data_IF_610375228356
#
_entry.id   IF_610375228356
#
_cell.length_a   1.000
_cell.length_b   1.000
_cell.length_c   1.000
_cell.angle_alpha   90.00
_cell.angle_beta   90.00
_cell.angle_gamma   90.00
#
_symmetry.space_group_name_H-M   'P 1'
#
loop_
_entity.id
_entity.type
_entity.pdbx_description
1 polymer ?
#
# COMPACT_ATOMS: atom_id res chain seq x y z
N UNK A 1 -40.10 -3.90 -24.31
CA UNK A 1 -39.96 -4.71 -23.57
C UNK A 1 -39.19 -6.19 -24.20
N UNK A 2 -37.92 -6.18 -24.00
CA UNK A 2 -37.01 -7.31 -24.28
C UNK A 2 -36.45 -7.79 -23.24
N UNK A 3 -36.86 -9.58 -23.06
CA UNK A 3 -36.41 -10.39 -21.75
C UNK A 3 -35.49 -10.34 -20.63
N UNK A 4 -35.53 -9.89 -20.04
CA UNK A 4 -34.40 -10.19 -18.81
C UNK A 4 -34.12 -11.70 -18.67
N UNK A 5 -32.69 -12.07 -18.92
CA UNK A 5 -32.83 -13.53 -18.86
C UNK A 5 -32.47 -13.58 -17.67
N UNK A 6 -32.46 -14.11 -16.54
CA UNK A 6 -33.01 -14.56 -15.17
C UNK A 6 -32.02 -15.32 -14.43
N UNK A 7 -31.22 -15.80 -15.51
CA UNK A 7 -30.10 -17.15 -15.22
C UNK A 7 -28.44 -16.56 -14.86
N UNK A 8 -28.48 -15.17 -15.56
CA UNK A 8 -27.13 -14.57 -14.76
C UNK A 8 -26.89 -13.87 -13.52
N UNK A 9 -28.12 -14.39 -12.80
CA UNK A 9 -27.79 -13.67 -11.28
C UNK A 9 -27.00 -14.11 -10.10
N UNK A 10 -25.94 -14.46 -10.45
CA UNK A 10 -24.95 -14.95 -9.69
C UNK A 10 -23.10 -14.90 -10.14
N UNK A 11 -23.28 -14.22 -11.19
CA UNK A 11 -21.39 -13.79 -11.40
C UNK A 11 -21.71 -12.67 -11.27
N UNK A 12 -21.73 -11.99 -9.83
CA UNK A 12 -21.22 -10.34 -9.77
C UNK A 12 -19.59 -10.90 -9.20
N UNK A 13 -19.09 -10.48 -10.14
CA UNK A 13 -17.14 -10.78 -9.51
C UNK A 13 -17.20 -10.24 -8.24
N UNK A 14 -16.70 -10.75 -7.61
CA UNK A 14 -16.03 -10.56 -6.11
C UNK A 14 -15.23 -9.68 -5.69
N UNK A 15 -15.11 -8.37 -5.29
CA UNK A 15 -14.72 -7.35 -5.03
C UNK A 15 -13.06 -7.44 -5.31
N UNK A 16 -12.67 -8.86 -5.09
CA UNK A 16 -11.19 -9.28 -5.15
C UNK A 16 -10.03 -9.12 -6.84
N UNK A 17 -11.26 -8.79 -7.88
CA UNK A 17 -11.31 -8.94 -9.04
C UNK A 17 -10.58 -6.62 -9.45
N UNK A 18 -11.03 -6.36 -8.74
CA UNK A 18 -10.97 -4.75 -8.98
C UNK A 18 -9.56 -4.46 -7.86
N UNK A 19 -9.41 -5.13 -7.09
CA UNK A 19 -8.49 -4.45 -5.58
C UNK A 19 -9.25 -3.54 -5.26
N UNK A 20 -10.76 -3.18 -4.98
CA UNK A 20 -11.07 -2.35 -4.44
C UNK A 20 -12.13 -2.49 -2.89
N UNK A 21 -10.98 -1.86 -2.22
CA UNK A 21 -11.82 -2.06 -0.51
C UNK A 21 -13.25 -0.84 -1.20
N UNK A 22 -14.30 -1.32 -1.57
CA UNK A 22 -15.12 -0.09 -1.56
C UNK A 22 -16.20 -0.49 -0.74
N UNK A 23 -16.37 -0.01 0.82
CA UNK A 23 -17.26 -0.45 1.56
C UNK A 23 -18.81 0.05 1.35
N UNK A 24 -18.95 0.84 0.26
CA UNK A 24 -20.79 0.75 -0.57
C UNK A 24 -20.60 0.39 -1.83
N UNK A 25 -20.07 -1.06 -2.47
CA UNK A 25 -19.84 -1.16 -4.19
C UNK A 25 -20.28 -0.04 -5.40
N UNK A 26 -20.55 1.21 -4.50
CA UNK A 26 -20.99 2.31 -5.84
C UNK A 26 -19.86 2.47 -6.66
N UNK A 27 -18.29 3.02 -5.94
CA UNK A 27 -17.37 3.20 -6.52
C UNK A 27 -16.69 2.39 -7.76
N UNK A 28 -17.10 1.11 -7.33
CA UNK A 28 -16.27 -0.07 -7.99
C UNK A 28 -17.20 -0.64 -9.02
N UNK A 29 -18.72 0.07 -8.98
CA UNK A 29 -19.54 -0.21 -10.25
C UNK A 29 -19.44 1.03 -11.30
N UNK A 30 -19.36 2.49 -10.55
CA UNK A 30 -18.65 3.35 -11.62
C UNK A 30 -17.59 3.50 -11.97
N UNK A 31 -16.62 2.97 -11.24
CA UNK A 31 -15.19 3.04 -12.28
C UNK A 31 -15.61 1.75 -13.04
N UNK A 32 -16.13 0.26 -12.99
CA UNK A 32 -16.02 -0.53 -13.68
C UNK A 32 -17.26 -0.27 -15.45
N UNK A 33 -18.21 0.74 -14.81
CA UNK A 33 -18.75 1.78 -15.88
C UNK A 33 -17.52 2.49 -16.66
N UNK A 34 -16.89 3.55 -16.27
CA UNK A 34 -16.03 4.29 -16.62
C UNK A 34 -15.08 3.48 -17.64
N UNK A 35 -14.60 2.31 -17.36
CA UNK A 35 -13.47 1.69 -17.26
C UNK A 35 -14.03 1.08 -19.03
N UNK A 36 -15.07 0.49 -18.62
CA UNK A 36 -16.08 0.05 -20.20
C UNK A 36 -16.27 0.56 -21.31
N UNK A 37 -16.16 2.18 -20.88
CA UNK A 37 -16.74 3.17 -21.89
C UNK A 37 -15.44 3.62 -22.33
N UNK A 38 -13.80 3.95 -21.69
CA UNK A 38 -13.17 3.96 -22.17
C UNK A 38 -11.83 3.18 -22.70
N UNK A 39 -12.14 1.33 -23.13
CA UNK A 39 -11.81 0.50 -23.36
C UNK A 39 -12.36 0.10 -24.29
N UNK A 40 -13.71 0.07 -24.58
CA UNK A 40 -13.87 -0.75 -25.59
C UNK A 40 -14.17 -1.92 -25.51
N UNK A 41 -14.90 -2.82 -25.51
CA UNK A 41 -16.06 -3.98 -25.47
C UNK A 41 -14.75 -4.82 -25.25
N UNK A 42 -13.65 -4.93 -25.54
CA UNK A 42 -12.61 -5.97 -25.66
C UNK A 42 -11.31 -5.85 -25.15
N UNK A 43 -10.93 -4.61 -24.56
CA UNK A 43 -9.90 -4.75 -23.42
C UNK A 43 -9.94 -4.86 -21.88
N UNK A 44 -10.48 -5.83 -21.35
CA UNK A 44 -10.71 -5.94 -19.88
C UNK A 44 -9.51 -6.42 -19.52
N UNK A 45 -8.60 -7.08 -20.61
CA UNK A 45 -7.15 -8.06 -19.66
C UNK A 45 -6.31 -6.82 -19.25
N UNK A 46 -6.36 -5.33 -19.71
CA UNK A 46 -5.64 -4.12 -19.37
C UNK A 46 -5.77 -3.73 -17.94
N UNK A 47 -6.58 -4.69 -17.19
CA UNK A 47 -6.34 -4.61 -15.78
C UNK A 47 -5.44 -4.89 -14.59
N UNK A 48 -4.59 -6.86 -15.62
CA UNK A 48 -3.32 -6.94 -15.23
C UNK A 48 -2.78 -6.23 -15.64
N UNK A 49 -2.25 -5.18 -16.04
CA UNK A 49 -1.30 -4.49 -15.87
C UNK A 49 -0.84 -3.14 -15.70
N UNK A 50 -1.67 -2.51 -14.74
CA UNK A 50 -1.61 -1.33 -14.04
C UNK A 50 -0.79 -1.90 -12.61
N UNK A 51 0.50 -0.81 -12.75
CA UNK A 51 1.53 -0.96 -12.09
C UNK A 51 1.08 -0.03 -10.67
N UNK A 52 1.11 -0.84 -9.46
CA UNK A 52 0.67 -0.36 -8.33
C UNK A 52 2.43 0.73 -7.83
N UNK A 53 1.74 2.17 -7.70
CA UNK A 53 2.95 2.70 -7.74
C UNK A 53 3.83 2.41 -6.11
N UNK A 54 3.35 1.80 -4.96
CA UNK A 54 3.29 0.84 -4.22
C UNK A 54 3.24 -0.68 -3.78
N UNK A 55 4.03 -1.70 -4.68
CA UNK A 55 3.97 -3.10 -4.38
C UNK A 55 4.40 -3.66 -2.90
N UNK A 56 3.61 -4.51 -2.57
CA UNK A 56 4.21 -5.20 -1.04
C UNK A 56 4.39 -6.91 -1.92
N UNK A 57 5.63 -7.57 -1.53
CA UNK A 57 5.81 -9.19 -2.54
C UNK A 57 6.11 -9.74 -0.79
N UNK A 58 5.96 -11.41 -1.01
CA UNK A 58 6.54 -11.97 -0.11
C UNK A 58 7.69 -12.86 -0.82
N UNK A 59 8.41 -13.26 0.40
CA UNK A 59 9.80 -13.88 -0.32
C UNK A 59 9.17 -15.06 -1.21
N UNK A 60 10.15 -15.77 -1.97
CA UNK A 60 10.05 -17.48 -2.49
C UNK A 60 10.05 -18.40 -1.54
N UNK A 61 11.21 -18.23 -0.70
CA UNK A 61 11.43 -18.92 0.67
C UNK A 61 10.74 -18.24 1.69
N UNK A 62 9.36 -18.62 2.22
CA UNK A 62 8.66 -18.19 3.34
C UNK A 62 9.28 -18.06 4.70
N UNK A 63 10.18 -18.99 5.09
CA UNK A 63 11.01 -18.91 6.04
C UNK A 63 12.23 -17.33 6.17
N UNK A 64 12.08 -16.61 5.02
CA UNK A 64 13.29 -15.49 4.94
C UNK A 64 12.33 -14.57 5.62
N UNK A 65 10.88 -14.64 6.21
CA UNK A 65 10.11 -13.76 6.92
C UNK A 65 10.03 -13.86 8.80
N UNK A 66 10.93 -15.00 8.94
CA UNK A 66 11.27 -15.57 9.92
C UNK A 66 12.13 -14.24 11.18
N UNK A 67 11.87 -13.67 12.07
CA UNK A 67 13.18 -12.79 12.64
C UNK A 67 12.42 -11.35 12.00
N UNK A 68 12.27 -11.35 11.17
CA UNK A 68 12.31 -9.94 10.37
C UNK A 68 11.64 -8.66 11.47
N UNK A 69 11.68 -7.79 11.46
CA UNK A 69 11.44 -6.62 11.67
C UNK A 69 10.58 -6.11 10.92
N UNK A 70 9.40 -5.09 11.26
CA UNK A 70 8.48 -4.34 9.92
C UNK A 70 9.50 -3.44 8.85
N UNK A 71 10.31 -2.81 9.28
CA UNK A 71 11.47 -2.25 8.73
C UNK A 71 11.94 -3.23 7.97
N UNK A 72 13.09 -4.26 8.35
CA UNK A 72 13.28 -4.91 7.57
C UNK A 72 12.90 -5.46 6.57
N UNK A 73 11.68 -5.97 6.88
CA UNK A 73 10.06 -6.80 5.98
C UNK A 73 10.25 -5.71 4.73
N UNK A 74 9.82 -3.75 5.34
CA UNK A 74 10.31 -2.81 4.37
C UNK A 74 10.87 -3.04 2.97
N UNK A 75 12.21 -3.19 3.58
CA UNK A 75 13.73 -2.62 3.25
C UNK A 75 13.94 -3.99 1.93
N UNK A 76 12.87 -5.16 1.91
CA UNK A 76 13.31 -6.28 1.13
C UNK A 76 12.14 -6.35 0.37
N UNK A 77 11.21 -6.31 1.21
CA UNK A 77 9.74 -6.66 0.04
C UNK A 77 9.02 -5.56 0.13
N UNK A 78 9.05 -4.03 0.13
CA UNK A 78 8.16 -3.00 -0.51
C UNK A 78 9.04 -2.64 -1.88
N UNK A 79 8.32 -2.68 -2.82
CA UNK A 79 8.66 -2.26 -4.37
C UNK A 79 8.08 -1.08 -4.55
N UNK A 80 9.02 0.11 -4.10
CA UNK A 80 8.55 1.40 -4.95
C UNK A 80 8.55 1.80 -6.13
N UNK A 81 7.45 2.29 -7.00
CA UNK A 81 7.78 2.84 -8.43
C UNK A 81 8.91 3.50 -8.89
N UNK A 82 9.64 3.77 -9.48
CA UNK A 82 10.66 4.63 -9.97
C UNK A 82 10.30 5.98 -10.19
N UNK A 83 9.12 6.33 -10.36
CA UNK A 83 8.69 7.50 -10.58
C UNK A 83 8.27 8.18 -9.34
N UNK A 84 8.20 7.43 -7.79
CA UNK A 84 8.01 7.88 -6.96
C UNK A 84 9.46 8.37 -5.67
N UNK A 85 10.55 7.32 -6.07
CA UNK A 85 11.99 7.32 -5.87
C UNK A 85 12.70 8.67 -5.55
N UNK A 86 12.28 9.22 -6.56
CA UNK A 86 12.66 11.11 -6.84
C UNK A 86 12.28 11.99 -6.12
N UNK A 87 10.73 11.40 -6.05
CA UNK A 87 9.73 12.50 -5.25
C UNK A 87 10.20 12.24 -3.68
N UNK A 88 10.77 11.25 -3.16
CA UNK A 88 10.22 10.88 -1.57
C UNK A 88 11.78 11.54 -1.05
N UNK A 89 13.05 11.16 -2.07
CA UNK A 89 14.04 11.45 -1.96
C UNK A 89 14.28 12.98 -1.74
N UNK A 90 13.71 14.01 -2.77
CA UNK A 90 13.54 15.22 -2.46
C UNK A 90 13.42 15.62 -1.38
N UNK A 91 12.15 14.89 -0.68
CA UNK A 91 11.51 15.53 0.73
C UNK A 91 12.85 15.04 2.24
N UNK A 92 13.37 13.95 1.74
CA UNK A 92 14.26 13.71 2.52
C UNK A 92 15.90 14.24 2.39
N UNK A 93 16.06 15.09 1.08
CA UNK A 93 17.36 15.89 1.40
C UNK A 93 16.88 17.15 1.63
N UNK A 94 15.47 17.44 1.73
CA UNK A 94 14.98 18.73 2.55
C UNK A 94 14.73 19.22 3.87
N UNK A 95 14.60 17.68 4.35
CA UNK A 95 14.11 17.00 6.31
C UNK A 95 14.97 16.76 6.88
N UNK A 96 15.96 16.40 6.03
CA UNK A 96 17.20 15.45 6.72
C UNK A 96 18.04 16.31 7.84
N UNK A 97 18.82 15.73 9.03
CA UNK A 97 19.21 16.40 9.61
C UNK A 97 20.26 16.81 9.14
N UNK A 98 21.03 18.05 9.11
CA UNK A 98 22.26 18.55 8.22
C UNK A 98 23.51 17.67 9.43
N UNK A 99 24.24 16.91 10.42
CA UNK A 99 24.73 16.75 10.81
C UNK A 99 24.72 15.06 10.32
N UNK A 100 23.33 14.71 10.88
CA UNK A 100 23.53 13.18 10.99
C UNK A 100 23.44 12.88 9.53
N UNK A 101 22.44 13.24 8.66
CA UNK A 101 22.00 13.18 7.48
C UNK A 101 21.02 12.12 7.50
N UNK A 102 20.44 12.33 8.58
CA UNK A 102 19.67 11.49 8.74
C UNK A 102 18.09 12.09 9.06
N UNK A 103 17.00 11.59 9.44
CA UNK A 103 15.64 11.93 10.20
C UNK A 103 15.36 11.32 11.17
N UNK A 104 15.16 11.66 12.28
CA UNK A 104 14.65 11.41 13.64
C UNK A 104 13.34 11.04 13.75
N UNK A 105 12.95 9.81 14.38
CA UNK A 105 11.36 9.39 14.00
C UNK A 105 10.63 10.32 14.62
N UNK A 106 10.86 10.84 15.91
CA UNK A 106 10.21 12.05 16.84
C UNK A 106 9.89 13.26 15.42
N UNK A 107 10.58 13.40 14.22
CA UNK A 107 10.56 14.65 13.44
C UNK A 107 9.75 14.06 11.88
N UNK A 108 8.93 13.34 12.01
CA UNK A 108 8.67 12.48 10.66
C UNK A 108 7.59 13.35 10.45
N UNK A 109 6.48 14.58 11.01
CA UNK A 109 5.36 14.99 10.85
C UNK A 109 5.54 15.69 9.60
N UNK A 110 6.66 16.77 9.51
CA UNK A 110 7.25 17.49 8.84
C UNK A 110 6.93 17.29 7.05
N UNK A 111 8.03 16.14 6.94
CA UNK A 111 8.27 15.83 6.01
C UNK A 111 6.89 14.66 5.11
N UNK A 112 6.03 14.21 6.05
CA UNK A 112 5.11 13.19 5.86
C UNK A 112 3.92 14.73 5.38
N UNK A 113 3.83 15.54 6.29
CA UNK A 113 2.86 16.45 5.29
C UNK A 113 3.03 17.15 4.42
N UNK A 114 4.70 17.43 3.88
CA UNK A 114 5.03 17.97 2.97
C UNK A 114 4.95 16.97 1.86
N UNK A 115 5.07 15.72 2.27
CA UNK A 115 4.10 14.62 1.03
C UNK A 115 3.23 14.27 0.48
N UNK A 116 2.16 14.89 1.75
CA UNK A 116 0.75 14.69 1.36
C UNK A 116 0.28 15.90 1.37
N UNK A 117 0.93 17.22 0.72
CA UNK A 117 -0.03 18.63 0.47
C UNK A 117 -0.09 18.95 1.65
N UNK A 118 0.16 18.69 3.13
CA UNK A 118 -0.64 19.52 4.22
C UNK A 118 -1.28 18.12 4.65
N UNK A 119 -1.83 17.75 4.18
CA UNK A 119 -2.86 16.80 4.57
C UNK A 119 -2.48 15.42 5.29
N UNK A 120 -1.58 15.54 6.24
CA UNK A 120 -0.92 14.69 7.36
C UNK A 120 -0.95 15.21 9.06
N UNK A 121 -1.05 13.87 9.47
CA UNK A 121 -1.64 14.39 11.42
C UNK A 121 -0.49 13.20 12.19
N UNK A 122 -0.75 14.30 13.47
CA UNK A 122 0.37 13.53 14.47
C UNK A 122 -0.46 12.13 15.15
N UNK A 123 -1.46 12.18 15.10
CA UNK A 123 -2.38 10.75 14.92
C UNK A 123 -1.63 9.57 13.95
N UNK A 124 -1.63 10.46 12.61
CA UNK A 124 -1.22 8.95 11.56
C UNK A 124 0.78 8.62 11.64
N UNK A 125 1.25 9.79 12.33
CA UNK A 125 2.74 9.69 12.51
C UNK A 125 2.66 8.41 13.82
N UNK A 126 2.08 8.82 14.88
CA UNK A 126 2.28 7.88 16.11
C UNK A 126 1.67 6.22 15.89
N UNK A 127 0.71 6.52 14.69
CA UNK A 127 0.18 5.08 14.04
C UNK A 127 1.21 4.32 13.38
N UNK A 128 2.52 4.88 12.20
CA UNK A 128 2.98 4.86 11.69
C UNK A 128 4.24 4.35 12.89
N UNK A 129 4.91 5.23 13.74
CA UNK A 129 5.76 4.93 14.53
C UNK A 129 5.48 3.28 15.27
N UNK A 130 4.09 3.42 15.47
CA UNK A 130 4.10 2.24 16.19
C UNK A 130 3.98 0.76 15.56
N UNK A 131 3.70 0.85 14.31
CA UNK A 131 3.23 -0.64 13.18
C UNK A 131 4.83 -0.55 13.10
N UNK A 132 5.41 0.26 12.32
CA UNK A 132 7.08 0.08 12.44
C UNK A 132 7.95 -0.34 13.22
N UNK A 133 7.20 -0.32 14.72
CA UNK A 133 8.20 -0.58 15.52
C UNK A 133 9.36 0.27 15.83
N UNK A 134 9.46 1.89 16.03
CA UNK A 134 9.95 2.82 15.42
C UNK A 134 10.30 3.25 17.13
N UNK A 135 10.31 2.33 18.08
CA UNK A 135 10.18 2.50 19.62
C UNK A 135 10.85 3.42 20.40
N UNK A 136 12.11 3.09 19.82
CA UNK A 136 13.56 3.88 20.03
C UNK A 136 13.53 5.76 19.80
N UNK A 137 13.71 6.42 20.98
CA UNK A 137 13.64 7.56 20.32
C UNK A 137 15.44 8.50 19.63
N UNK A 138 16.26 7.63 19.90
CA UNK A 138 17.14 7.46 18.75
C UNK A 138 17.17 7.51 17.84
N UNK A 139 15.99 6.38 17.09
CA UNK A 139 15.63 5.90 15.77
C UNK A 139 15.32 6.94 15.09
N UNK A 140 16.48 7.15 14.30
CA UNK A 140 16.29 8.00 13.33
C UNK A 140 16.81 6.93 11.59
N UNK A 141 15.89 7.44 10.53
CA UNK A 141 15.95 6.97 8.99
C UNK A 141 17.19 6.91 8.17
N UNK A 142 17.35 6.23 7.56
CA UNK A 142 18.38 7.02 6.43
C UNK A 142 17.62 7.36 5.16
N UNK A 143 18.19 7.06 4.13
CA UNK A 143 16.77 7.79 2.99
C UNK A 143 16.33 6.44 2.49
N UNK A 144 17.05 5.59 2.05
CA UNK A 144 15.92 4.56 2.08
C UNK A 144 15.24 3.76 2.97
N UNK A 145 15.09 3.92 4.13
CA UNK A 145 14.28 3.98 5.34
C UNK A 145 13.01 4.75 4.56
N UNK A 146 13.39 5.73 4.82
CA UNK A 146 12.37 6.88 4.76
C UNK A 146 11.35 7.08 3.78
N UNK A 147 12.36 6.19 2.28
CA UNK A 147 11.52 6.07 1.10
C UNK A 147 10.67 5.01 1.48
N UNK A 148 10.92 3.72 2.45
CA UNK A 148 9.59 3.27 2.25
C UNK A 148 8.39 3.22 3.39
N UNK A 149 9.34 4.34 4.48
CA UNK A 149 7.54 5.24 5.13
C UNK A 149 7.23 5.96 4.37
N UNK A 150 7.46 6.55 3.44
CA UNK A 150 6.83 7.28 2.52
C UNK A 150 5.46 6.62 1.70
N UNK A 151 6.27 5.41 0.89
CA UNK A 151 5.60 4.61 0.43
C UNK A 151 4.28 3.87 1.51
N UNK A 152 4.64 3.45 2.50
CA UNK A 152 3.64 3.29 3.54
C UNK A 152 2.90 4.11 4.09
N UNK A 153 3.04 5.89 3.92
CA UNK A 153 2.50 6.47 4.47
C UNK A 153 1.29 6.83 3.47
N UNK A 154 1.60 6.77 2.18
CA UNK A 154 0.97 7.49 1.13
C UNK A 154 -0.45 5.51 0.70
N UNK A 155 0.70 4.54 0.79
CA UNK A 155 -0.18 3.22 1.11
C UNK A 155 -1.84 3.11 1.83
N UNK A 156 -1.39 3.91 3.47
CA UNK A 156 -2.58 3.95 3.77
C UNK A 156 -3.20 5.07 4.05
N UNK A 157 -3.22 6.23 3.78
CA UNK A 157 -3.40 7.49 4.35
C UNK A 157 -3.53 8.52 2.77
N UNK A 158 -2.56 8.11 1.88
CA UNK A 158 -2.66 8.81 0.48
C UNK A 158 -4.59 9.18 -0.38
N UNK A 159 -5.15 8.42 -0.43
CA UNK A 159 -6.74 8.15 -0.46
C UNK A 159 -7.48 8.60 0.06
N UNK A 160 -7.37 8.60 1.97
CA UNK A 160 -8.27 8.91 3.12
C UNK A 160 -7.87 10.45 3.04
N UNK A 161 -6.50 10.73 2.75
CA UNK A 161 -6.89 12.46 3.09
C UNK A 161 -6.68 13.30 2.36
N UNK A 162 -6.29 13.00 0.70
CA UNK A 162 -6.44 13.98 -0.43
C UNK A 162 -7.71 13.63 -0.96
N UNK A 163 -8.45 12.41 -0.40
CA UNK A 163 -9.77 12.29 -1.61
C UNK A 163 -9.86 11.90 -2.90
N UNK A 164 -8.82 11.64 -3.26
CA UNK A 164 -8.12 11.51 -5.06
C UNK A 164 -9.02 9.68 -4.73
N UNK A 165 -9.85 9.84 -5.93
CA UNK A 165 -10.49 8.28 -5.85
C UNK A 165 -10.83 8.29 -8.13
N UNK A 166 -9.37 8.86 -8.69
CA UNK A 166 -8.92 8.38 -9.78
C UNK A 166 -8.15 7.69 -10.08
N UNK A 167 -7.56 7.39 -11.05
CA UNK A 167 -6.34 6.81 -11.59
C UNK A 167 -5.30 6.65 -10.84
N UNK A 168 -4.64 7.92 -10.10
CA UNK A 168 -3.40 7.99 -9.27
C UNK A 168 -3.96 7.42 -7.34
N UNK A 169 -5.13 7.39 -7.68
CA UNK A 169 -5.84 6.92 -5.98
C UNK A 169 -5.55 5.77 -6.22
N UNK A 170 -6.06 4.59 -7.35
CA UNK A 170 -6.52 3.43 -7.43
C UNK A 170 -4.44 2.99 -7.65
N UNK A 171 -4.03 3.24 -8.42
CA UNK A 171 -2.13 3.42 -8.27
C UNK A 171 -1.72 3.12 -6.60
N UNK A 172 -2.62 3.50 -5.90
CA UNK A 172 -2.05 3.87 -4.83
C UNK A 172 -2.27 2.58 -3.78
N UNK A 173 -3.43 1.74 -4.21
CA UNK A 173 -3.88 0.57 -3.66
C UNK A 173 -3.32 -0.75 -3.89
N UNK A 174 -4.10 -1.94 -3.48
CA UNK A 174 -3.02 -2.88 -3.49
C UNK A 174 -3.22 -4.02 -5.35
N UNK A 175 -2.55 -4.40 -5.84
CA UNK A 175 -2.28 -4.43 -7.13
C UNK A 175 -2.72 -6.00 -7.32
N UNK A 176 -3.04 -6.47 -8.79
CA UNK A 176 -2.80 -8.30 -8.64
C UNK A 176 -2.49 -9.17 -8.19
N UNK A 177 -0.65 -8.92 -8.54
CA UNK A 177 0.75 -9.46 -8.38
C UNK A 177 0.43 -8.92 -6.50
N UNK A 178 0.62 -8.44 -6.04
CA UNK A 178 0.53 -8.17 -4.34
C UNK A 178 -0.66 -8.96 -4.12
N UNK A 179 -2.07 -9.01 -4.87
CA UNK A 179 -3.44 -9.83 -4.03
C UNK A 179 -3.13 -11.51 -4.18
N UNK A 180 -2.48 -11.60 -5.21
CA UNK A 180 -1.65 -13.20 -5.90
C UNK A 180 -1.21 -13.90 -4.68
N UNK A 181 -0.18 -12.89 -4.42
CA UNK A 181 1.07 -12.99 -3.66
C UNK A 181 0.79 -12.90 -1.65
N UNK A 182 -0.50 -12.21 -1.73
CA UNK A 182 -1.18 -12.52 0.04
C UNK A 182 -2.43 -13.04 -0.44
N UNK A 183 -2.27 -14.14 -1.56
CA UNK A 183 -3.71 -15.32 -1.78
C UNK A 183 -3.62 -16.33 -0.52
N UNK A 184 -4.33 -16.49 0.06
CA UNK A 184 -4.43 -17.65 1.29
C UNK A 184 -3.19 -17.51 1.87
N UNK A 185 -2.72 -16.68 2.57
CA UNK A 185 -1.49 -15.87 2.93
C UNK A 185 -1.48 -16.75 4.34
N UNK A 186 -2.46 -16.83 5.46
CA UNK A 186 -2.84 -17.52 6.58
C UNK A 186 -2.49 -19.27 6.13
N UNK A 187 -2.59 -19.71 5.54
CA UNK A 187 -1.92 -21.09 4.83
C UNK A 187 -0.63 -21.50 4.12
N UNK A 188 -0.32 -20.42 3.55
CA UNK A 188 0.65 -19.97 3.12
C UNK A 188 2.08 -20.02 4.46
N UNK A 189 1.72 -19.55 5.27
CA UNK A 189 2.73 -19.16 6.48
C UNK A 189 2.59 -20.49 7.69
N UNK A 190 1.61 -21.32 7.04
CA UNK A 190 1.84 -22.36 8.39
C UNK A 190 3.31 -23.12 8.72
N UNK A 191 3.49 -23.05 9.74
CA UNK A 191 4.44 -23.61 10.36
C UNK A 191 5.94 -22.34 10.24
N UNK A 192 5.76 -21.30 9.55
CA UNK A 192 6.63 -20.03 9.41
C UNK A 192 6.64 -19.57 11.08
N UNK A 193 7.51 -18.93 11.22
CA UNK A 193 7.11 -17.90 12.77
C UNK A 193 7.53 -16.52 12.66
N UNK A 194 6.65 -15.56 12.09
CA UNK A 194 6.65 -14.44 12.04
C UNK A 194 6.55 -13.83 13.27
N UNK A 195 7.38 -12.68 13.50
CA UNK A 195 7.41 -11.85 15.06
C UNK A 195 6.11 -10.98 14.84
N UNK A 196 5.32 -10.53 16.05
CA UNK A 196 4.05 -10.33 16.43
C UNK A 196 4.25 -9.26 15.72
N UNK A 197 4.90 -8.14 15.75
CA UNK A 197 5.00 -6.87 15.12
C UNK A 197 4.91 -6.64 13.42
N UNK A 198 5.59 -7.74 12.90
CA UNK A 198 5.50 -7.67 11.46
C UNK A 198 4.08 -8.52 11.13
N UNK A 199 3.43 -9.48 12.19
CA UNK A 199 1.95 -9.76 11.99
C UNK A 199 1.50 -8.71 12.03
N UNK A 200 1.75 -7.93 12.60
CA UNK A 200 -0.13 -6.53 13.00
C UNK A 200 0.73 -6.14 11.70
N UNK A 201 2.07 -5.37 11.38
CA UNK A 201 1.85 -4.73 10.21
C UNK A 201 1.17 -5.55 9.24
N UNK A 202 1.41 -6.06 8.74
CA UNK A 202 1.29 -7.04 7.56
C UNK A 202 -0.42 -6.92 7.84
N UNK A 203 -0.89 -7.46 8.49
CA UNK A 203 -2.56 -6.81 8.96
C UNK A 203 -3.10 -5.48 8.83
N UNK A 204 -2.18 -4.91 8.86
CA UNK A 204 -2.44 -3.08 9.13
C UNK A 204 -2.77 -2.72 7.97
N UNK A 205 -1.99 -3.63 6.66
CA UNK A 205 -1.70 -3.21 5.18
C UNK A 205 -3.05 -4.12 4.70
N UNK A 206 -4.02 -4.62 5.62
CA UNK A 206 -4.76 -5.42 4.86
C UNK A 206 -4.84 -6.30 3.88
N UNK A 207 -3.38 -6.95 3.77
CA UNK A 207 -3.06 -8.04 2.72
C UNK A 207 -3.92 -9.08 3.42
N UNK A 208 -4.00 -9.35 4.05
CA UNK A 208 -4.78 -10.44 5.08
C UNK A 208 -5.65 -10.55 5.91
N UNK A 209 -6.87 -11.62 5.97
CA UNK A 209 -7.77 -11.08 7.15
C UNK A 209 -7.66 -12.22 8.29
#
# INVERSE_FOLDING_TARGET
CHSFNPLLGHMRPKCWQTGLLDMSQQYAYRYKEMMKQFLGHNHHDRNSSRQPLIRYEIPFNLLDLEGLSPMDYLKKFCILADTRIPYYQRIFTKHKDGRTHLIPSDKLLEPLKALMSGAFYQDQVDELVRILDLTDEAQALDEHEFCCVCGLAERLYYTKNLRIFGEEGLAMQQGILESADFHMFVKKMDGVKITRTLSRFLQRLGLYK
#
